data_IF_926048019872
#
_entry.id   IF_926048019872
#
_cell.length_a   1.000
_cell.length_b   1.000
_cell.length_c   1.000
_cell.angle_alpha   90.00
_cell.angle_beta   90.00
_cell.angle_gamma   90.00
#
_symmetry.space_group_name_H-M   'P 1'
#
loop_
_entity.id
_entity.type
_entity.pdbx_description
1 polymer ?
#
# COMPACT_ATOMS: atom_id res chain seq x y z
N UNK A 1 -8.58 -5.65 5.03
CA UNK A 1 -8.64 -4.68 3.53
C UNK A 1 -9.32 -3.49 3.69
N UNK A 2 -9.29 -1.98 3.67
CA UNK A 2 -9.98 -0.97 3.37
C UNK A 2 -10.46 -0.48 2.03
N UNK A 3 -10.51 0.37 1.49
CA UNK A 3 -10.35 0.70 0.38
C UNK A 3 -11.43 2.18 0.55
N UNK A 4 -10.58 3.32 0.24
CA UNK A 4 -11.99 4.97 -0.01
C UNK A 4 -10.80 5.30 -0.49
N UNK A 5 -11.53 6.71 -0.83
CA UNK A 5 -10.67 7.83 -1.10
C UNK A 5 -10.10 8.61 -0.12
N UNK A 6 -9.05 9.69 -0.64
CA UNK A 6 -7.57 10.57 -0.10
C UNK A 6 -8.80 10.98 1.04
N UNK A 7 -9.76 11.69 1.17
CA UNK A 7 -10.60 12.77 2.02
C UNK A 7 -11.02 12.46 3.14
N UNK A 8 -11.16 10.85 2.88
CA UNK A 8 -11.96 10.32 3.94
C UNK A 8 -10.84 9.98 5.13
N UNK A 9 -9.37 10.04 4.72
CA UNK A 9 -8.08 8.98 5.38
C UNK A 9 -8.58 9.16 7.02
N UNK A 10 -9.12 10.10 7.70
CA UNK A 10 -8.96 10.57 8.85
C UNK A 10 -10.24 10.16 9.89
N UNK A 11 -11.19 9.06 8.69
CA UNK A 11 -12.30 8.54 9.74
C UNK A 11 -11.89 7.23 9.69
N UNK A 12 -10.87 6.69 9.22
CA UNK A 12 -10.24 5.39 9.65
C UNK A 12 -9.32 5.77 11.14
N UNK A 13 -9.21 6.63 11.59
CA UNK A 13 -7.73 7.00 12.84
C UNK A 13 -8.30 5.76 13.82
N UNK A 14 -9.62 5.49 14.06
CA UNK A 14 -9.96 4.06 15.25
C UNK A 14 -8.87 2.86 15.19
N UNK A 15 -9.20 2.75 13.73
CA UNK A 15 -9.17 0.98 12.82
C UNK A 15 -7.34 1.36 12.45
N UNK A 16 -6.80 2.44 12.34
CA UNK A 16 -5.06 3.05 11.69
C UNK A 16 -4.96 3.81 12.75
N UNK A 17 -4.47 3.67 13.99
CA UNK A 17 -3.90 4.53 14.91
C UNK A 17 -2.09 5.28 14.49
N UNK A 18 -2.72 7.01 13.99
CA UNK A 18 -1.66 7.97 14.33
C UNK A 18 -1.57 7.96 12.38
N UNK A 19 -2.68 7.39 11.52
CA UNK A 19 -3.09 7.93 10.31
C UNK A 19 -3.57 9.45 10.18
N UNK A 20 -4.22 9.64 10.61
CA UNK A 20 -4.36 11.17 10.60
C UNK A 20 -3.28 11.88 10.63
N UNK A 21 -2.33 11.98 12.05
CA UNK A 21 -0.88 12.70 12.26
C UNK A 21 -0.16 12.24 11.28
N UNK A 22 -0.21 11.08 10.24
CA UNK A 22 0.75 10.60 9.63
C UNK A 22 0.59 11.51 8.00
N UNK A 23 -0.42 11.74 7.85
CA UNK A 23 -1.22 11.95 6.61
C UNK A 23 -1.36 13.40 6.42
N UNK A 24 -1.24 14.01 7.51
CA UNK A 24 -1.37 15.72 7.51
C UNK A 24 0.66 15.73 7.73
N UNK A 25 1.44 15.56 8.19
CA UNK A 25 2.47 16.00 8.23
C UNK A 25 3.27 15.63 6.65
N UNK A 26 2.64 14.29 5.66
CA UNK A 26 2.71 14.22 4.51
C UNK A 26 2.63 15.42 3.43
N UNK A 27 1.19 15.92 4.07
CA UNK A 27 0.40 16.92 3.06
C UNK A 27 1.07 18.44 3.24
N UNK A 28 1.89 18.73 4.45
CA UNK A 28 2.73 19.40 4.86
C UNK A 28 4.07 19.43 4.12
N UNK A 29 4.48 18.86 3.77
CA UNK A 29 5.67 18.39 3.07
C UNK A 29 5.65 18.29 1.84
N UNK A 30 4.61 17.67 1.34
CA UNK A 30 4.13 17.72 -0.03
C UNK A 30 3.93 19.37 -0.10
N UNK A 31 3.14 20.16 0.29
CA UNK A 31 3.11 21.31 0.09
C UNK A 31 3.98 22.40 -0.04
N UNK A 32 5.27 21.92 0.95
CA UNK A 32 6.30 23.03 1.16
C UNK A 32 7.07 22.87 0.00
N UNK A 33 7.30 21.33 -0.67
CA UNK A 33 8.15 21.19 -1.13
C UNK A 33 7.55 20.71 -2.99
N UNK A 34 6.51 20.75 -3.29
CA UNK A 34 5.93 20.46 -4.36
C UNK A 34 5.88 19.31 -4.55
N UNK A 35 6.53 18.11 -4.27
CA UNK A 35 7.51 16.95 -4.79
C UNK A 35 8.14 16.26 -3.33
N UNK A 36 7.90 14.74 -3.07
CA UNK A 36 8.72 14.19 -2.34
C UNK A 36 9.15 12.81 -3.15
N UNK A 37 10.97 13.35 -3.18
CA UNK A 37 11.91 12.02 -3.80
C UNK A 37 11.46 10.75 -3.06
N UNK A 38 11.86 9.99 -3.73
CA UNK A 38 12.01 8.66 -3.70
C UNK A 38 12.76 8.19 -2.63
N UNK A 39 12.18 7.69 -1.54
CA UNK A 39 13.04 7.64 -0.25
C UNK A 39 11.70 7.19 0.88
N UNK A 40 12.75 6.91 2.03
CA UNK A 40 11.97 6.42 3.40
C UNK A 40 11.98 7.95 4.25
N UNK A 41 10.62 8.19 4.53
CA UNK A 41 10.86 9.43 5.72
C UNK A 41 10.32 8.64 7.26
N UNK A 42 11.14 9.32 7.95
CA UNK A 42 10.28 8.57 9.38
C UNK A 42 9.57 9.61 10.11
N UNK A 43 8.63 9.40 10.74
CA UNK A 43 7.35 9.92 11.01
C UNK A 43 7.29 9.65 12.75
N UNK A 44 6.37 10.45 13.42
CA UNK A 44 6.51 10.02 14.89
C UNK A 44 6.25 8.82 15.56
N UNK A 45 4.59 7.90 14.65
CA UNK A 45 4.99 6.80 14.52
C UNK A 45 4.87 6.35 13.41
N UNK A 46 4.96 5.16 13.15
CA UNK A 46 5.98 4.40 11.66
C UNK A 46 6.73 4.99 10.99
N UNK A 47 6.81 5.45 9.46
CA UNK A 47 7.30 5.96 8.38
C UNK A 47 6.63 5.50 6.95
N UNK A 48 6.87 6.76 6.35
CA UNK A 48 6.26 5.97 4.75
C UNK A 48 7.48 6.11 4.09
N UNK A 49 7.11 5.67 2.41
CA UNK A 49 8.27 5.55 1.50
C UNK A 49 7.16 6.21 0.18
N UNK A 50 7.81 6.82 -0.32
CA UNK A 50 7.61 7.75 -1.76
C UNK A 50 8.50 6.37 -2.85
N UNK A 51 7.32 6.08 -3.74
CA UNK A 51 7.45 5.27 -4.82
C UNK A 51 6.74 5.50 -6.20
N UNK A 52 7.63 5.61 -7.05
CA UNK A 52 7.10 6.02 -8.67
C UNK A 52 7.63 4.46 -9.36
N UNK A 53 7.24 4.51 -10.27
CA UNK A 53 7.26 3.09 -11.18
C UNK A 53 6.53 2.97 -12.00
N UNK A 54 6.65 1.79 -12.78
CA UNK A 54 5.64 1.14 -14.06
C UNK A 54 5.07 -0.21 -13.43
N UNK A 55 4.11 -0.52 -13.41
CA UNK A 55 3.06 -1.27 -13.43
C UNK A 55 3.69 -2.47 -14.35
N UNK A 56 3.41 -3.78 -13.57
CA UNK A 56 3.13 -5.23 -14.33
C UNK A 56 2.23 -5.81 -14.22
N UNK A 57 2.00 -6.96 -15.10
CA UNK A 57 0.72 -7.50 -15.30
C UNK A 57 0.19 -8.03 -14.50
N UNK A 58 -0.65 -7.98 -13.90
CA UNK A 58 -1.78 -8.96 -13.28
C UNK A 58 -1.15 -10.26 -12.20
N UNK A 59 -1.16 -11.36 -13.95
CA UNK A 59 -0.54 -12.14 -13.82
C UNK A 59 0.67 -12.77 -13.32
N UNK A 60 1.65 -11.63 -12.76
CA UNK A 60 3.03 -11.53 -12.85
C UNK A 60 3.05 -11.61 -11.61
N UNK A 61 3.98 -11.57 -10.64
CA UNK A 61 4.72 -11.66 -9.14
C UNK A 61 3.64 -12.28 -8.50
N UNK A 62 4.14 -12.03 -6.76
CA UNK A 62 3.41 -12.47 -5.71
C UNK A 62 2.61 -11.57 -4.76
N UNK A 63 1.50 -11.98 -4.22
CA UNK A 63 1.17 -11.42 -3.31
C UNK A 63 2.16 -11.19 -2.03
N UNK A 64 1.84 -10.32 -1.33
CA UNK A 64 2.91 -10.50 -0.18
C UNK A 64 2.07 -10.15 1.46
N UNK A 65 1.96 -10.04 2.69
CA UNK A 65 1.66 -9.97 3.70
C UNK A 65 3.07 -9.41 4.73
N UNK A 66 2.45 -8.72 5.98
CA UNK A 66 3.47 -8.47 6.85
C UNK A 66 2.77 -8.25 8.44
N UNK A 67 3.78 -8.23 9.33
CA UNK A 67 3.05 -8.98 10.87
C UNK A 67 3.34 -7.55 11.79
N UNK A 68 4.52 -6.65 11.74
CA UNK A 68 4.55 -5.42 12.38
C UNK A 68 3.62 -4.29 12.09
N UNK A 69 3.69 -3.48 10.62
CA UNK A 69 2.88 -2.85 10.35
C UNK A 69 1.72 -2.94 9.33
N UNK A 70 0.76 -2.20 9.40
CA UNK A 70 -0.39 -2.36 8.37
C UNK A 70 0.53 -0.98 7.69
N UNK A 71 -0.39 -1.58 6.19
CA UNK A 71 0.14 -0.64 4.94
C UNK A 71 -1.01 0.30 4.60
N UNK A 72 -0.63 1.56 4.30
CA UNK A 72 -1.65 2.25 3.80
C UNK A 72 -0.97 3.02 2.67
N UNK A 73 -1.60 2.43 1.73
CA UNK A 73 -0.98 2.92 0.15
C UNK A 73 -1.76 3.89 -0.42
N UNK A 74 -1.10 5.17 -0.79
CA UNK A 74 -2.11 5.98 -0.89
C UNK A 74 -1.38 6.53 -2.34
N UNK A 75 -2.30 6.46 -3.66
CA UNK A 75 -1.75 7.14 -4.83
C UNK A 75 -2.27 8.43 -5.20
N UNK A 76 -0.86 8.81 -5.30
CA UNK A 76 -1.12 10.34 -5.71
C UNK A 76 -1.17 10.81 -7.42
N UNK A 77 -0.22 9.90 -8.38
CA UNK A 77 -0.21 10.05 -9.68
C UNK A 77 -0.63 8.68 -10.20
N UNK A 78 -1.08 8.60 -11.30
CA UNK A 78 -1.45 7.11 -12.26
C UNK A 78 -2.20 6.75 -11.42
N UNK A 79 -2.24 5.20 -11.83
CA UNK A 79 -2.91 4.00 -11.13
C UNK A 79 -2.43 2.69 -11.11
N UNK A 80 -3.02 1.80 -10.53
CA UNK A 80 -2.55 1.00 -10.38
C UNK A 80 -3.75 -0.68 -9.89
N UNK A 81 -3.55 -1.50 -10.30
CA UNK A 81 -4.59 -2.58 -9.85
C UNK A 81 -4.06 -3.66 -8.80
N UNK A 82 -4.63 -3.51 -8.13
CA UNK A 82 -4.44 -4.27 -6.43
C UNK A 82 -5.82 -5.31 -6.02
N UNK A 83 -4.63 -6.19 -6.37
CA UNK A 83 -5.20 -7.36 -5.79
C UNK A 83 -5.17 -8.06 -4.34
N UNK A 84 -6.48 -8.27 -3.60
CA UNK A 84 -6.43 -8.81 -2.82
C UNK A 84 -6.74 -10.19 -2.21
N UNK A 85 -7.20 -11.22 -1.12
CA UNK A 85 -7.15 -12.57 -0.99
C UNK A 85 -6.88 -12.79 1.01
N UNK A 86 -7.54 -13.41 1.53
CA UNK A 86 -7.58 -13.71 2.72
C UNK A 86 -6.28 -14.45 2.80
N UNK A 87 -5.34 -14.31 3.10
CA UNK A 87 -3.95 -15.07 3.63
C UNK A 87 -4.28 -16.98 3.67
N UNK A 88 -5.70 -17.29 4.08
CA UNK A 88 -5.48 -18.72 4.45
C UNK A 88 -5.48 -19.46 2.96
N UNK A 89 -6.03 -18.50 2.00
CA UNK A 89 -6.49 -19.04 0.58
C UNK A 89 -5.34 -18.79 -0.43
N UNK A 90 -4.65 -18.29 0.37
CA UNK A 90 -3.13 -18.29 -0.82
C UNK A 90 -1.85 -19.43 -0.23
N UNK A 91 -1.17 -19.56 -0.84
CA UNK A 91 -0.01 -20.79 -0.57
C UNK A 91 1.46 -20.24 -0.18
N UNK A 92 1.91 -20.49 0.60
CA UNK A 92 3.32 -19.74 0.97
C UNK A 92 4.31 -20.03 -0.01
N UNK A 93 4.63 -18.86 -0.54
CA UNK A 93 5.90 -18.96 -1.19
C UNK A 93 7.20 -18.85 -1.20
N UNK A 94 7.44 -17.90 -0.25
CA UNK A 94 8.80 -17.16 0.31
C UNK A 94 8.20 -17.26 1.94
N UNK A 95 8.82 -17.84 2.65
CA UNK A 95 8.66 -17.80 4.22
C UNK A 95 9.25 -16.13 4.94
N UNK A 96 8.34 -16.46 5.68
CA UNK A 96 8.36 -14.73 6.44
C UNK A 96 9.81 -14.27 6.89
N UNK A 97 9.95 -13.03 6.52
CA UNK A 97 11.21 -12.60 6.85
C UNK A 97 11.20 -11.23 7.80
N UNK A 98 11.47 -11.73 9.26
CA UNK A 98 11.42 -10.49 10.43
C UNK A 98 11.82 -9.38 10.07
N UNK A 99 13.54 -9.53 9.17
CA UNK A 99 14.05 -7.96 8.86
C UNK A 99 12.85 -7.28 7.80
N UNK A 100 12.91 -7.74 6.88
CA UNK A 100 11.60 -7.00 5.86
C UNK A 100 10.39 -6.72 6.22
N UNK A 101 10.08 -7.66 7.34
CA UNK A 101 8.90 -7.91 7.85
C UNK A 101 7.74 -8.10 6.61
N UNK A 102 8.15 -9.29 5.45
CA UNK A 102 7.53 -9.55 4.51
C UNK A 102 7.32 -11.15 4.46
N UNK A 103 6.11 -11.56 3.97
CA UNK A 103 6.11 -13.30 3.25
C UNK A 103 5.57 -12.96 2.39
N UNK A 104 5.67 -13.91 1.17
CA UNK A 104 5.44 -13.82 -0.41
C UNK A 104 4.34 -14.83 -0.09
N UNK A 105 3.29 -14.59 -0.90
CA UNK A 105 2.08 -15.71 -1.44
C UNK A 105 2.09 -16.11 -2.46
N UNK A 106 1.77 -17.37 -3.14
CA UNK A 106 0.95 -17.53 -4.38
C UNK A 106 -0.13 -17.99 -4.25
N UNK A 107 -1.61 -17.62 -5.15
CA UNK A 107 -3.04 -17.58 -5.60
C UNK A 107 -3.56 -17.06 -6.75
N UNK A 108 -4.67 -17.09 -6.80
CA UNK A 108 -5.30 -16.66 -8.05
C UNK A 108 -5.67 -14.98 -7.48
N UNK A 109 -5.62 -13.86 -8.49
CA UNK A 109 -6.10 -12.74 -8.46
C UNK A 109 -7.61 -12.33 -8.29
N UNK A 110 -8.44 -13.31 -7.91
CA UNK A 110 -10.00 -13.39 -8.06
C UNK A 110 -10.81 -11.96 -7.61
N UNK A 111 -10.15 -11.54 -6.48
CA UNK A 111 -10.09 -10.13 -6.47
C UNK A 111 -9.60 -9.13 -6.44
N UNK A 112 -9.75 -8.21 -7.52
CA UNK A 112 -8.29 -6.90 -7.83
C UNK A 112 -9.44 -5.91 -8.02
N UNK A 113 -8.67 -4.74 -7.90
CA UNK A 113 -9.84 -3.06 -7.90
C UNK A 113 -8.58 -2.24 -8.64
N UNK A 114 -8.96 -1.42 -9.08
CA UNK A 114 -8.31 -0.31 -9.72
C UNK A 114 -8.20 0.46 -9.01
N UNK A 115 -7.17 0.71 -8.43
CA UNK A 115 -6.71 2.16 -7.62
C UNK A 115 -5.98 3.49 -8.51
N UNK A 116 -6.77 4.64 -8.34
CA UNK A 116 -6.89 5.58 -9.09
C UNK A 116 -6.25 7.00 -8.30
N UNK A 117 -5.40 7.77 -8.86
CA UNK A 117 -5.29 9.34 -8.20
C UNK A 117 -6.08 9.53 -7.32
N UNK A 118 -5.84 9.76 -5.59
CA UNK A 118 -6.76 9.91 -4.76
C UNK A 118 -7.53 9.16 -4.17
N UNK A 119 -6.87 7.40 -4.56
CA UNK A 119 -7.59 6.64 -3.79
C UNK A 119 -6.50 6.11 -2.54
N UNK A 120 -6.86 5.46 -1.80
CA UNK A 120 -5.88 4.76 -1.16
C UNK A 120 -6.61 3.43 -0.57
N UNK A 121 -6.04 2.30 -0.05
CA UNK A 121 -6.23 1.25 0.87
C UNK A 121 -5.82 1.01 1.92
N UNK A 122 -5.74 0.62 3.05
CA UNK A 122 -5.60 0.00 4.13
C UNK A 122 -5.27 -1.82 3.95
N UNK A 123 -4.37 -2.21 3.93
CA UNK A 123 -3.86 -3.85 4.66
C UNK A 123 -3.31 -3.94 5.37
N UNK A 124 -4.15 -5.14 6.20
CA UNK A 124 -4.15 -5.30 7.62
C UNK A 124 -3.01 -7.02 7.73
N UNK A 125 -2.73 -7.18 8.71
CA UNK A 125 -1.43 -8.27 8.48
C UNK A 125 -2.54 -9.14 7.97
N UNK A 126 -3.65 -9.92 7.95
CA UNK A 126 -4.20 -11.07 7.07
C UNK A 126 -4.79 -10.64 5.94
N UNK A 127 -4.35 -9.70 5.39
CA UNK A 127 -4.60 -9.22 3.79
C UNK A 127 -3.31 -9.44 3.25
N UNK A 128 -3.54 -10.44 2.38
CA UNK A 128 -2.95 -10.88 1.67
C UNK A 128 -3.03 -9.58 0.37
N UNK A 129 -1.73 -8.95 -0.10
CA UNK A 129 -1.92 -8.05 -1.06
C UNK A 129 -0.92 -7.99 -2.53
N UNK A 130 -1.67 -7.52 -3.40
CA UNK A 130 -0.49 -7.76 -4.83
C UNK A 130 -0.88 -6.19 -5.03
N UNK A 131 -0.06 -5.48 -5.24
CA UNK A 131 -0.22 -4.05 -5.97
C UNK A 131 1.05 -3.93 -6.95
N UNK A 132 0.74 -2.76 -7.68
CA UNK A 132 1.80 -2.57 -8.85
C UNK A 132 1.19 -3.17 -10.30
N UNK A 133 0.29 -3.39 -10.22
CA UNK A 133 -0.50 -3.94 -11.61
C UNK A 133 -0.94 -3.49 -12.19
N UNK A 134 -1.52 -4.29 -13.75
CA UNK A 134 -2.58 -3.91 -14.53
C UNK A 134 -2.77 -5.02 -15.22
N UNK A 135 -4.23 -5.06 -15.61
CA UNK A 135 -5.04 -5.96 -16.24
C UNK A 135 -4.96 -5.68 -18.01
N UNK A 136 -5.40 -4.46 -18.19
CA UNK A 136 -5.20 -4.11 -19.61
C UNK A 136 -3.63 -4.19 -20.48
N UNK A 137 -3.35 -2.53 -20.05
CA UNK A 137 -2.43 -2.17 -20.42
C UNK A 137 -1.04 -1.24 -19.32
N UNK A 138 -0.17 -1.47 -19.54
CA UNK A 138 1.02 -0.82 -18.89
C UNK A 138 0.59 0.83 -18.70
N UNK A 139 0.46 0.61 -16.99
CA UNK A 139 0.92 2.28 -16.44
C UNK A 139 2.07 2.92 -15.48
N UNK A 140 1.90 4.23 -15.62
CA UNK A 140 3.25 4.78 -14.28
C UNK A 140 1.97 5.04 -13.03
N UNK A 141 2.75 4.89 -12.03
CA UNK A 141 2.24 5.14 -10.43
C UNK A 141 3.21 6.65 -9.96
N UNK A 142 2.28 6.96 -8.74
CA UNK A 142 3.65 7.79 -7.84
C UNK A 142 2.46 7.71 -6.79
N UNK A 143 3.10 6.34 -5.94
CA UNK A 143 2.37 6.16 -4.00
C UNK A 143 3.32 6.43 -3.39
N UNK A 144 2.43 6.67 -2.13
CA UNK A 144 2.89 6.86 -0.72
C UNK A 144 2.41 5.53 0.15
N UNK A 145 3.49 4.25 0.65
CA UNK A 145 3.62 3.34 1.22
C UNK A 145 3.51 3.95 2.58
N UNK A 146 2.94 4.29 3.39
CA UNK A 146 2.58 4.60 4.77
C UNK A 146 2.59 2.88 5.69
N UNK A 147 3.62 3.24 6.50
CA UNK A 147 3.93 2.19 7.22
C UNK A 147 3.51 2.80 8.78
N UNK A 148 2.19 1.76 9.42
CA UNK A 148 2.10 2.38 10.91
C UNK A 148 1.92 1.12 11.67
N UNK A 149 2.58 0.56 12.89
CA UNK A 149 2.58 -0.09 13.59
C UNK A 149 1.55 -1.12 14.00
N UNK A 150 0.97 -2.07 14.00
CA UNK A 150 0.11 -2.87 14.57
C UNK A 150 -0.34 -2.97 16.17
#
# INVERSE_FOLDING_TARGET
>A
MIIDHIKHISFYEPMAAGITEAWNAIQAMLQEKGELPDGRYELKKGFFKVQRGETKPLSEGTFESHQKYIDVQILLEGQEEMAWMELDNLTEAIPYDEEKDAARWNGECTHHMLITKDMFYIAYPHDGHKAVSHVDEKNTFIKIILKLPV
#
